data_IF_422595162399
#
_entry.id   IF_422595162399
#
_cell.length_a   1.000
_cell.length_b   1.000
_cell.length_c   1.000
_cell.angle_alpha   90.00
_cell.angle_beta   90.00
_cell.angle_gamma   90.00
#
_symmetry.space_group_name_H-M   'P 1'
#
loop_
_entity.id
_entity.type
_entity.pdbx_description
1 polymer ?
#
# COMPACT_ATOMS: atom_id res chain seq x y z
N UNK A 1 13.05 -24.25 -37.42
CA UNK A 1 12.44 -24.51 -36.42
C UNK A 1 12.70 -23.44 -35.28
N UNK A 2 11.29 -22.89 -35.34
CA UNK A 2 11.24 -21.83 -34.39
C UNK A 2 10.34 -22.74 -32.97
N UNK A 3 11.69 -21.97 -31.85
CA UNK A 3 11.31 -22.33 -30.66
C UNK A 3 10.09 -21.58 -30.15
N UNK A 4 9.05 -22.92 -29.92
CA UNK A 4 7.94 -21.87 -29.12
C UNK A 4 8.14 -21.74 -27.90
N UNK A 5 7.55 -20.54 -27.51
CA UNK A 5 7.98 -19.67 -26.15
C UNK A 5 6.97 -20.33 -25.31
N UNK A 6 8.18 -21.11 -23.94
CA UNK A 6 7.34 -21.88 -22.51
C UNK A 6 6.24 -20.29 -22.18
N UNK A 7 5.25 -20.95 -22.29
CA UNK A 7 3.65 -20.14 -21.47
C UNK A 7 4.38 -20.25 -20.27
N UNK A 8 4.50 -19.18 -19.61
CA UNK A 8 4.46 -18.54 -17.82
C UNK A 8 3.25 -19.10 -17.71
N UNK A 9 3.17 -19.46 -16.89
CA UNK A 9 1.95 -19.97 -15.99
C UNK A 9 0.72 -18.98 -15.56
N UNK A 10 -0.38 -19.16 -15.78
CA UNK A 10 -1.25 -18.08 -15.74
C UNK A 10 -1.99 -18.46 -14.60
N UNK A 11 -2.54 -17.62 -13.61
CA UNK A 11 -3.50 -17.92 -12.81
C UNK A 11 -4.55 -16.60 -11.88
N UNK A 12 -6.10 -17.22 -12.25
CA UNK A 12 -7.11 -16.40 -12.46
C UNK A 12 -7.71 -15.61 -11.26
N UNK A 13 -8.08 -14.38 -11.14
CA UNK A 13 -8.65 -13.76 -10.08
C UNK A 13 -9.10 -14.35 -9.06
N UNK A 14 -9.67 -15.75 -9.32
CA UNK A 14 -10.05 -16.65 -7.68
C UNK A 14 -8.77 -17.42 -7.02
N UNK A 15 -7.91 -16.95 -7.75
CA UNK A 15 -6.25 -17.44 -7.31
C UNK A 15 -5.60 -16.24 -6.85
N UNK A 16 -6.39 -14.82 -6.59
CA UNK A 16 -6.03 -14.01 -5.21
C UNK A 16 -5.71 -14.61 -4.13
N UNK A 17 -6.40 -15.63 -3.78
CA UNK A 17 -6.53 -16.43 -2.38
C UNK A 17 -5.34 -16.85 -2.36
N UNK A 18 -4.67 -17.31 -3.89
CA UNK A 18 -3.41 -18.01 -3.52
C UNK A 18 -1.98 -17.27 -3.62
N UNK A 19 -2.34 -16.13 -3.74
CA UNK A 19 -1.21 -15.12 -3.69
C UNK A 19 -0.32 -15.66 -2.48
N UNK A 20 -1.22 -15.54 -1.20
CA UNK A 20 -0.99 -15.61 0.03
C UNK A 20 -0.41 -14.80 0.48
N UNK A 21 1.02 -14.84 0.25
CA UNK A 21 2.73 -14.21 0.43
C UNK A 21 3.47 -14.09 -0.41
N UNK A 22 3.62 -12.55 -1.06
CA UNK A 22 4.79 -12.61 -1.87
C UNK A 22 5.71 -12.25 -1.59
N UNK A 23 7.12 -11.87 -2.05
CA UNK A 23 7.71 -11.22 -1.31
C UNK A 23 8.80 -10.33 -2.42
N UNK A 24 8.36 -9.08 -2.76
CA UNK A 24 8.07 -7.59 -2.75
C UNK A 24 9.20 -7.19 -3.01
N UNK A 25 10.62 -5.76 -3.30
CA UNK A 25 11.34 -5.24 -2.89
C UNK A 25 10.98 -3.63 -3.39
N UNK A 26 11.08 -2.62 -2.10
CA UNK A 26 10.15 -1.40 -2.48
C UNK A 26 11.98 -0.51 -1.98
N UNK A 27 12.10 0.23 -2.61
CA UNK A 27 12.88 1.04 -2.37
C UNK A 27 14.48 0.42 -2.21
N UNK A 28 14.81 -0.86 -2.62
CA UNK A 28 15.81 -1.49 -2.22
C UNK A 28 15.49 -2.43 -1.10
N UNK A 29 14.38 -2.33 -0.43
CA UNK A 29 14.05 -2.97 1.09
C UNK A 29 13.21 -4.35 0.93
N UNK A 30 13.27 -5.17 1.39
CA UNK A 30 12.60 -6.61 0.95
C UNK A 30 11.14 -6.57 1.82
N UNK A 31 9.92 -6.34 1.66
CA UNK A 31 8.75 -6.66 2.01
C UNK A 31 8.16 -7.78 2.06
N UNK A 32 7.57 -8.50 2.73
CA UNK A 32 6.30 -9.92 2.45
C UNK A 32 5.51 -9.13 2.22
N UNK A 33 4.42 -8.79 1.45
CA UNK A 33 3.10 -8.63 1.16
C UNK A 33 2.26 -9.67 1.32
N UNK A 34 1.10 -9.55 2.03
CA UNK A 34 0.29 -10.88 2.05
C UNK A 34 -1.26 -9.77 0.80
N UNK A 35 -1.62 -10.74 0.39
CA UNK A 35 -2.73 -10.41 -0.42
C UNK A 35 -4.00 -11.07 -0.78
N UNK A 36 -4.64 -10.34 -0.19
CA UNK A 36 -6.10 -10.99 0.01
C UNK A 36 -6.90 -10.38 -0.95
N UNK A 37 -8.10 -11.30 -1.20
CA UNK A 37 -9.48 -10.49 -2.45
C UNK A 37 -10.34 -10.91 -1.53
N UNK A 38 -10.95 -11.20 -0.75
CA UNK A 38 -12.03 -11.74 0.06
C UNK A 38 -11.71 -11.13 1.35
N UNK A 39 -13.40 -10.69 2.49
CA UNK A 39 -13.64 -9.73 3.35
C UNK A 39 -13.25 -10.98 4.83
N UNK A 40 -13.37 -11.88 4.50
CA UNK A 40 -12.65 -12.80 5.81
C UNK A 40 -11.24 -12.97 5.72
N UNK A 41 -10.57 -12.77 4.94
CA UNK A 41 -8.85 -13.26 4.96
C UNK A 41 -8.65 -11.61 5.50
N UNK A 42 -9.35 -10.78 4.27
CA UNK A 42 -8.76 -9.17 5.01
C UNK A 42 -9.04 -8.64 6.58
N UNK A 43 -10.48 -9.40 6.87
CA UNK A 43 -10.52 -9.10 8.40
C UNK A 43 -9.54 -10.04 9.42
N UNK A 44 -9.27 -11.08 9.06
CA UNK A 44 -8.33 -11.82 9.48
C UNK A 44 -6.84 -10.99 9.96
N UNK A 45 -6.20 -10.53 8.85
CA UNK A 45 -5.04 -10.14 8.98
C UNK A 45 -5.23 -8.60 9.58
N UNK A 46 -6.46 -7.95 9.07
CA UNK A 46 -6.46 -6.46 10.04
C UNK A 46 -6.70 -6.90 11.58
N UNK A 47 -6.96 -8.44 12.27
CA UNK A 47 -7.31 -8.85 13.90
C UNK A 47 -5.59 -9.07 13.58
N UNK A 48 -5.28 -9.67 13.15
CA UNK A 48 -3.65 -10.35 13.32
C UNK A 48 -2.81 -8.81 13.02
N UNK A 49 -2.92 -7.86 12.87
CA UNK A 49 -2.33 -6.63 12.62
C UNK A 49 -2.63 -5.84 13.89
N UNK A 50 -3.72 -5.91 14.27
CA UNK A 50 -4.21 -5.11 15.89
C UNK A 50 -3.71 -6.17 16.78
N UNK A 51 -3.93 -6.97 16.86
CA UNK A 51 -2.80 -7.27 18.01
C UNK A 51 -1.30 -7.53 17.94
N UNK A 52 -0.81 -7.42 16.89
CA UNK A 52 0.69 -7.15 16.54
C UNK A 52 1.19 -5.60 17.01
N UNK A 53 0.23 -5.00 16.62
CA UNK A 53 0.17 -3.51 17.09
C UNK A 53 0.12 -3.30 18.64
N UNK A 54 -0.53 -4.11 19.24
CA UNK A 54 -1.17 -4.06 20.83
C UNK A 54 0.48 -4.27 21.72
N UNK A 55 1.70 -5.29 20.91
CA UNK A 55 2.72 -5.44 21.58
C UNK A 55 4.32 -4.94 21.09
N UNK A 56 3.47 -3.60 19.92
CA UNK A 56 4.81 -3.76 19.14
C UNK A 56 4.72 -1.84 19.18
N UNK A 57 5.95 -1.07 18.54
CA UNK A 57 5.89 0.07 18.16
C UNK A 57 4.48 0.27 17.21
N UNK A 58 3.96 1.65 17.10
CA UNK A 58 2.50 1.87 16.77
C UNK A 58 2.31 2.43 15.41
N UNK A 59 3.41 2.44 14.76
CA UNK A 59 2.97 3.29 13.32
C UNK A 59 3.06 2.43 12.07
N UNK A 60 1.66 2.58 11.62
CA UNK A 60 1.50 2.23 10.06
C UNK A 60 1.13 3.16 9.17
N UNK A 61 1.92 2.81 7.80
CA UNK A 61 1.46 3.21 6.50
C UNK A 61 0.53 2.58 6.31
N UNK A 62 -0.60 3.63 5.69
CA UNK A 62 -1.86 3.78 4.60
C UNK A 62 -2.07 4.46 4.01
N UNK A 63 -2.33 3.52 2.44
CA UNK A 63 -2.67 3.88 1.39
C UNK A 63 -3.92 3.39 0.72
N UNK A 64 -4.83 4.06 0.03
CA UNK A 64 -5.59 3.18 -0.66
C UNK A 64 -5.71 3.52 -2.24
N UNK A 65 -5.21 3.00 -3.06
CA UNK A 65 -5.32 2.74 -4.59
C UNK A 65 -6.63 2.45 -5.42
N UNK A 66 -7.25 3.08 -6.45
CA UNK A 66 -8.13 2.64 -7.36
C UNK A 66 -7.05 1.59 -8.46
N UNK A 67 -8.23 0.61 -9.12
CA UNK A 67 -7.86 0.06 -10.22
C UNK A 67 -7.96 0.46 -11.09
N UNK A 68 -7.72 0.91 -12.16
CA UNK A 68 -7.88 1.28 -13.48
C UNK A 68 -8.57 0.73 -14.70
N UNK A 69 -9.66 -0.34 -14.83
CA UNK A 69 -10.53 -1.71 -15.31
C UNK A 69 -11.82 -1.85 -14.38
N UNK A 70 -12.04 -1.64 -13.87
CA UNK A 70 -13.01 -1.92 -12.86
C UNK A 70 -13.76 -0.52 -11.87
N UNK A 71 -14.75 -1.07 -11.02
CA UNK A 71 -14.90 -0.78 -9.70
C UNK A 71 -14.60 -1.34 -8.41
N UNK A 72 -13.04 -1.88 -8.68
CA UNK A 72 -12.32 -2.33 -7.63
C UNK A 72 -11.98 -1.19 -6.87
N UNK A 73 -11.43 -1.51 -5.39
CA UNK A 73 -10.87 -0.70 -4.76
C UNK A 73 -10.26 -1.73 -3.79
N UNK A 74 -8.19 -1.04 -4.33
CA UNK A 74 -7.24 -1.81 -3.43
C UNK A 74 -7.00 -1.24 -2.40
N UNK A 75 -7.06 -1.82 -1.42
CA UNK A 75 -6.84 -1.20 0.05
C UNK A 75 -5.01 -1.53 0.21
N UNK A 76 -4.47 -0.74 0.90
CA UNK A 76 -2.65 -1.06 1.19
C UNK A 76 -2.51 -0.76 2.75
N UNK A 77 -2.68 -1.61 3.67
CA UNK A 77 -2.06 -1.25 5.09
C UNK A 77 -0.41 -1.88 4.78
N UNK A 78 -0.03 -0.62 4.93
CA UNK A 78 1.53 -1.13 5.40
C UNK A 78 2.13 -1.13 6.71
N UNK A 79 2.52 -2.20 7.34
CA UNK A 79 2.89 -2.15 8.63
C UNK A 79 4.25 -2.84 8.73
N UNK A 80 5.21 -1.48 9.88
CA UNK A 80 6.08 -2.16 10.13
C UNK A 80 7.65 -3.04 9.14
N UNK A 81 7.98 -2.29 8.34
CA UNK A 81 9.27 -2.68 7.90
C UNK A 81 9.90 -3.74 6.47
N UNK A 82 8.45 -4.45 6.95
CA UNK A 82 8.51 -6.31 6.34
C UNK A 82 7.45 -6.58 5.98
N UNK A 83 6.13 -6.07 6.70
CA UNK A 83 4.76 -7.17 6.32
C UNK A 83 4.09 -5.89 6.07
N UNK A 84 3.49 -5.85 4.64
CA UNK A 84 2.43 -5.45 3.42
C UNK A 84 1.12 -6.14 3.91
N UNK A 85 0.02 -5.60 4.18
CA UNK A 85 -0.63 -6.01 3.51
C UNK A 85 -2.45 -5.54 2.25
N UNK A 86 -2.11 -6.47 1.20
CA UNK A 86 -3.12 -5.54 -0.08
C UNK A 86 -4.10 -6.58 0.18
N UNK A 87 -5.19 -5.63 0.22
CA UNK A 87 -6.67 -5.89 0.09
C UNK A 87 -7.33 -5.60 -1.18
N UNK A 88 -7.38 -6.19 -1.92
CA UNK A 88 -8.25 -5.99 -3.29
C UNK A 88 -10.04 -6.60 -2.84
N UNK A 89 -11.02 -5.32 -3.09
CA UNK A 89 -12.81 -5.50 -2.98
C UNK A 89 -13.17 -4.65 -3.67
N UNK A 90 -14.30 -5.55 -4.18
CA UNK A 90 -15.16 -5.02 -4.69
C UNK A 90 -16.06 -4.25 -4.23
N UNK A 91 -16.34 -2.81 -4.95
CA UNK A 91 -17.12 -1.68 -3.68
C UNK A 91 -18.06 -1.65 -4.55
N UNK A 92 -19.46 -1.55 -4.47
CA UNK A 92 -20.71 -0.75 -4.73
C UNK A 92 -20.23 0.39 -5.72
N UNK A 93 -20.97 0.42 -6.85
CA UNK A 93 -20.42 1.64 -7.59
C UNK A 93 -20.77 3.10 -6.89
N UNK A 94 -21.93 2.76 -6.27
CA UNK A 94 -22.67 3.77 -5.10
C UNK A 94 -22.15 4.74 -3.71
N UNK A 95 -20.68 3.39 -3.46
CA UNK A 95 -19.70 4.17 -2.54
C UNK A 95 -18.86 4.87 -2.90
N UNK A 96 -19.32 5.79 -3.50
CA UNK A 96 -18.55 7.50 -3.95
C UNK A 96 -17.21 7.44 -2.88
N UNK A 97 -16.26 6.64 -2.85
CA UNK A 97 -15.07 6.41 -2.07
C UNK A 97 -15.80 5.89 -0.93
N UNK A 98 -15.48 4.53 -0.07
CA UNK A 98 -15.31 4.76 1.02
C UNK A 98 -14.69 5.92 1.59
N UNK A 99 -15.23 6.96 2.61
CA UNK A 99 -14.89 7.81 2.96
C UNK A 99 -14.61 6.91 4.61
N UNK A 100 -13.40 6.45 4.29
CA UNK A 100 -12.85 6.07 5.41
C UNK A 100 -12.47 7.53 6.27
N UNK A 101 -13.48 7.84 7.07
CA UNK A 101 -13.48 8.95 8.09
C UNK A 101 -11.97 8.77 9.17
N UNK A 102 -11.01 8.98 8.45
CA UNK A 102 -9.91 9.46 9.15
C UNK A 102 -10.05 10.32 9.97
N UNK A 103 -11.08 10.93 10.22
CA UNK A 103 -11.00 12.11 11.52
C UNK A 103 -10.81 11.55 13.31
N UNK A 104 -10.73 10.36 12.80
CA UNK A 104 -10.56 9.96 14.73
C UNK A 104 -9.54 9.03 14.43
N UNK A 105 -8.81 8.09 13.61
CA UNK A 105 -7.86 7.45 13.68
C UNK A 105 -6.74 7.48 12.84
N UNK A 106 -6.20 8.26 12.67
CA UNK A 106 -4.89 8.82 12.00
C UNK A 106 -4.62 9.69 11.40
N UNK A 107 -3.22 10.13 11.89
CA UNK A 107 -2.66 11.61 11.42
C UNK A 107 -2.10 11.62 10.26
N UNK A 108 -2.83 12.79 9.75
CA UNK A 108 -1.55 13.10 8.16
C UNK A 108 -0.07 13.56 8.35
N UNK A 109 0.70 12.63 7.50
CA UNK A 109 1.87 12.96 7.45
C UNK A 109 2.71 14.28 7.49
N UNK A 110 1.53 15.18 6.86
CA UNK A 110 2.25 16.59 6.76
C UNK A 110 1.90 17.17 7.84
N UNK A 111 1.02 17.57 8.70
CA UNK A 111 0.51 17.54 10.14
C UNK A 111 1.45 17.03 11.01
N UNK A 112 2.09 15.67 10.86
CA UNK A 112 2.95 15.35 12.21
C UNK A 112 4.54 15.80 11.84
N UNK A 113 4.77 15.99 9.97
CA UNK A 113 5.75 16.31 9.57
C UNK A 113 5.86 17.84 9.90
N UNK A 114 5.01 18.06 10.37
CA UNK A 114 5.13 20.32 10.42
C UNK A 114 5.62 20.63 11.79
N UNK A 115 4.77 19.51 12.51
CA UNK A 115 5.01 19.94 13.91
C UNK A 115 6.33 19.03 14.69
N UNK A 116 6.78 18.01 14.00
CA UNK A 116 7.83 17.42 14.80
C UNK A 116 8.81 18.15 14.35
N UNK A 117 9.07 18.87 12.97
CA UNK A 117 10.19 19.69 12.30
C UNK A 117 9.98 21.25 13.07
N UNK A 118 8.89 21.47 13.67
CA UNK A 118 8.31 22.70 13.45
C UNK A 118 8.26 23.68 11.97
N UNK A 119 7.66 23.26 11.22
CA UNK A 119 7.72 23.71 9.84
C UNK A 119 6.68 23.57 9.15
N UNK A 120 5.64 24.41 9.48
CA UNK A 120 4.09 24.48 8.79
C UNK A 120 3.77 24.55 7.65
N UNK A 121 5.41 24.70 6.46
CA UNK A 121 5.03 24.56 4.96
C UNK A 121 4.69 23.37 4.83
N UNK A 122 5.11 22.25 5.81
CA UNK A 122 5.20 21.06 5.50
C UNK A 122 3.63 20.23 5.42
N UNK A 123 2.87 20.97 5.56
CA UNK A 123 1.27 20.78 6.21
C UNK A 123 0.59 20.41 4.79
N UNK A 124 1.15 21.00 3.48
CA UNK A 124 0.59 20.73 2.25
C UNK A 124 1.71 20.18 1.02
N UNK A 125 2.63 19.56 1.82
CA UNK A 125 4.15 19.30 1.49
C UNK A 125 3.63 17.56 0.42
N UNK A 126 4.18 17.39 -0.73
CA UNK A 126 3.88 16.19 -1.46
C UNK A 126 4.83 15.26 -0.97
N UNK A 127 3.64 14.30 -0.89
CA UNK A 127 4.68 13.27 -0.33
C UNK A 127 6.47 12.76 -0.58
N UNK A 128 6.74 12.88 -1.94
CA UNK A 128 8.39 13.64 -2.38
C UNK A 128 8.86 14.93 -1.67
N UNK A 129 8.54 15.60 -1.56
CA UNK A 129 8.60 16.83 -0.35
C UNK A 129 9.08 16.49 1.21
N UNK A 130 8.20 15.47 1.58
CA UNK A 130 8.54 14.95 3.03
C UNK A 130 9.52 14.18 2.96
N UNK A 131 9.35 12.93 2.12
CA UNK A 131 10.53 12.02 2.51
C UNK A 131 11.64 12.44 2.41
N UNK A 132 12.40 13.85 0.90
CA UNK A 132 13.41 14.66 1.04
C UNK A 132 13.74 14.83 2.29
N UNK A 133 12.55 15.94 2.64
CA UNK A 133 12.69 16.57 4.15
C UNK A 133 13.04 15.69 5.58
N UNK A 134 12.52 14.69 5.18
CA UNK A 134 13.05 13.37 6.41
C UNK A 134 14.00 12.69 6.06
N UNK A 135 14.47 12.60 4.72
CA UNK A 135 15.68 11.72 3.91
C UNK A 135 15.59 10.15 4.43
N UNK A 136 14.22 9.94 3.40
CA UNK A 136 13.21 9.05 3.37
C UNK A 136 13.72 8.57 1.86
N UNK A 137 14.21 7.31 1.00
CA UNK A 137 14.47 7.15 -0.11
C UNK A 137 12.80 7.38 -0.28
N UNK A 138 12.37 7.75 -1.36
CA UNK A 138 11.55 7.78 -2.28
C UNK A 138 11.11 8.53 -3.46
N UNK A 139 11.27 7.94 -4.13
CA UNK A 139 11.03 8.63 -5.94
C UNK A 139 10.46 8.44 -6.32
N UNK A 140 8.89 8.94 -5.55
CA UNK A 140 7.37 9.20 -6.21
C UNK A 140 7.10 7.86 -6.08
N UNK A 141 5.74 8.54 -6.72
CA UNK A 141 4.60 7.40 -7.05
C UNK A 141 4.55 6.83 -8.26
N UNK A 142 5.21 5.01 -8.15
CA UNK A 142 4.63 4.57 -9.37
C UNK A 142 4.02 4.62 -10.68
N UNK A 143 2.71 5.18 -10.82
CA UNK A 143 1.86 5.51 -11.01
C UNK A 143 1.66 7.25 -11.12
N UNK A 144 1.39 8.18 -11.93
CA UNK A 144 1.31 9.63 -11.90
C UNK A 144 0.17 9.47 -11.07
N UNK A 145 -1.11 8.50 -11.12
CA UNK A 145 -1.98 8.93 -10.63
C UNK A 145 -2.41 7.59 -9.34
N UNK A 146 -3.48 8.21 -8.15
CA UNK A 146 -3.66 7.15 -7.28
C UNK A 146 -4.61 5.52 -8.13
N UNK A 147 -4.17 5.52 -9.09
CA UNK A 147 -4.44 4.44 -10.00
C UNK A 147 -3.44 3.59 -10.43
N UNK A 148 -3.77 2.03 -10.29
CA UNK A 148 -3.12 1.28 -10.46
C UNK A 148 -3.21 0.36 -12.24
N UNK A 149 -3.13 0.49 -13.22
CA UNK A 149 -3.29 0.41 -14.59
C UNK A 149 -3.77 -1.29 -14.42
N UNK A 150 -4.71 -2.01 -15.16
CA UNK A 150 -4.47 -3.31 -15.12
C UNK A 150 -4.24 -3.77 -16.65
N UNK A 151 -3.84 -4.42 -17.27
CA UNK A 151 -4.24 -4.84 -18.69
C UNK A 151 -5.44 -5.18 -18.51
N UNK A 152 -6.58 -4.87 -19.37
CA UNK A 152 -7.71 -5.35 -19.73
C UNK A 152 -7.68 -7.33 -20.04
N UNK A 153 -6.25 -7.07 -21.20
CA UNK A 153 -6.18 -8.49 -21.91
C UNK A 153 -5.94 -9.63 -20.46
N UNK A 154 -5.28 -9.06 -19.42
CA UNK A 154 -4.41 -9.67 -18.85
C UNK A 154 -5.01 -9.63 -17.20
N UNK A 155 -6.32 -8.91 -17.33
CA UNK A 155 -6.88 -8.18 -16.11
C UNK A 155 -7.22 -9.09 -14.31
N UNK A 156 -6.56 -10.30 -14.85
CA UNK A 156 -6.48 -11.93 -14.44
C UNK A 156 -5.71 -11.72 -13.39
N UNK A 157 -4.24 -11.08 -13.39
CA UNK A 157 -2.83 -10.80 -12.28
C UNK A 157 -2.94 -10.09 -12.15
N UNK A 158 -3.04 -10.02 -10.64
CA UNK A 158 -2.04 -8.80 -9.58
C UNK A 158 -0.54 -8.87 -9.27
N UNK A 159 0.49 -8.50 -10.08
CA UNK A 159 1.56 -8.75 -10.42
C UNK A 159 2.40 -8.31 -9.49
N UNK A 160 3.97 -8.35 -9.12
CA UNK A 160 4.79 -8.11 -8.17
C UNK A 160 4.52 -6.36 -8.38
N UNK A 161 4.98 -6.13 -9.66
CA UNK A 161 4.57 -4.80 -9.81
C UNK A 161 3.23 -3.96 -9.37
N UNK A 162 2.26 -4.84 -8.98
CA UNK A 162 1.27 -4.46 -9.11
C UNK A 162 1.14 -4.04 -7.57
N UNK A 163 1.69 -4.70 -6.79
CA UNK A 163 1.83 -5.10 -5.35
C UNK A 163 2.81 -4.29 -4.47
N UNK A 164 4.20 -3.47 -5.45
CA UNK A 164 4.75 -2.43 -5.28
C UNK A 164 4.07 -1.26 -5.57
N UNK A 165 3.41 -0.75 -6.82
CA UNK A 165 2.84 0.54 -7.06
C UNK A 165 1.25 0.23 -5.67
N UNK A 166 0.87 -1.02 -5.33
CA UNK A 166 -0.05 0.10 -3.98
C UNK A 166 0.81 0.04 -3.02
N UNK A 167 1.66 -0.35 -2.99
CA UNK A 167 2.55 -0.56 -1.09
C UNK A 167 3.75 0.63 -1.08
N UNK A 168 3.93 1.44 -2.58
CA UNK A 168 5.27 2.06 -2.26
C UNK A 168 4.86 3.53 -1.67
N UNK A 169 3.56 3.92 -1.75
CA UNK A 169 3.39 5.18 -0.71
C UNK A 169 3.07 4.82 0.87
N UNK A 170 2.13 3.68 0.57
CA UNK A 170 1.85 3.42 2.16
C UNK A 170 3.68 2.83 3.08
N UNK A 171 4.39 2.74 2.46
CA UNK A 171 5.67 2.43 2.70
C UNK A 171 6.44 3.87 2.92
N UNK A 172 6.41 4.72 2.03
CA UNK A 172 7.08 6.03 2.22
C UNK A 172 6.44 6.62 3.37
N UNK A 173 4.94 6.66 4.05
CA UNK A 173 4.20 7.16 5.10
C UNK A 173 4.96 6.54 6.41
N UNK A 174 4.80 5.11 6.18
CA UNK A 174 5.68 4.54 7.16
C UNK A 174 6.85 5.12 7.51
N UNK A 175 7.94 5.08 6.63
CA UNK A 175 9.35 5.22 6.93
C UNK A 175 9.19 6.75 7.14
N UNK A 176 8.48 7.36 6.55
CA UNK A 176 8.56 9.16 7.46
C UNK A 176 8.31 8.66 9.12
N UNK A 177 7.00 8.76 9.06
CA UNK A 177 6.37 8.45 10.77
C UNK A 177 7.11 7.74 11.22
N UNK A 178 7.79 6.80 10.94
CA UNK A 178 8.22 6.29 11.88
C UNK A 178 9.80 7.02 12.23
N UNK A 179 10.60 7.30 11.27
CA UNK A 179 11.64 8.57 11.47
C UNK A 179 11.24 9.42 12.26
N UNK A 180 10.40 10.38 11.87
CA UNK A 180 9.74 11.55 12.55
C UNK A 180 9.94 11.10 14.28
N UNK A 181 8.77 9.85 14.68
CA UNK A 181 8.52 9.66 16.30
C UNK A 181 9.80 8.76 16.14
N UNK A 182 10.36 8.77 15.97
CA UNK A 182 11.60 7.96 16.51
C UNK A 182 13.11 8.75 17.22
N UNK A 183 12.80 10.28 16.37
CA UNK A 183 13.75 11.60 16.54
C UNK A 183 13.22 12.40 17.71
N UNK A 184 11.98 12.00 18.27
CA UNK A 184 11.01 12.62 19.42
C UNK A 184 12.09 11.95 20.60
#
# INVERSE_FOLDING_TARGET
MLKRPQKKPVIPVEFLLLMGTCDVTIHGTKVTAHVANCVAAVDKHIADLRSYLECNTKVVGLDVKKIKHGHYYTQVIVLYNKICFVGVTELPTTFSVVKFSYSRVGVKIGDLAARVLNKPVLIESSLIDLANQVGVPYDGPTSATSEIEIDSRNSMVFTDEHVVAAASDAYAYYQIGHKLLTSL
#
